data_IF_388532783807
#
_entry.id   IF_388532783807
#
_cell.length_a   1.000
_cell.length_b   1.000
_cell.length_c   1.000
_cell.angle_alpha   90.00
_cell.angle_beta   90.00
_cell.angle_gamma   90.00
#
_symmetry.space_group_name_H-M   'P 1'
#
loop_
_entity.id
_entity.type
_entity.pdbx_description
1 polymer ?
#
# COMPACT_ATOMS: atom_id res chain seq x y z
N UNK A 1 -49.91 -21.54 8.66
CA UNK A 1 -48.66 -20.48 8.48
C UNK A 1 -47.49 -20.41 8.75
N UNK A 2 -47.16 -20.27 7.65
CA UNK A 2 -45.51 -20.74 7.42
C UNK A 2 -44.91 -19.65 8.31
N UNK A 3 -44.24 -19.97 9.38
CA UNK A 3 -43.22 -19.61 9.95
C UNK A 3 -41.82 -18.86 9.19
N UNK A 4 -41.55 -17.71 8.35
CA UNK A 4 -40.50 -17.18 7.81
C UNK A 4 -39.56 -17.69 8.79
N UNK A 5 -38.84 -18.44 8.76
CA UNK A 5 -37.22 -18.71 10.32
C UNK A 5 -36.61 -17.69 9.72
N UNK A 6 -36.34 -16.52 10.68
CA UNK A 6 -35.33 -15.23 10.69
C UNK A 6 -34.27 -16.11 9.92
N UNK A 7 -33.56 -15.39 9.03
CA UNK A 7 -32.28 -16.04 8.48
C UNK A 7 -31.36 -15.89 9.68
N UNK A 8 -29.84 -15.97 9.71
CA UNK A 8 -29.52 -15.83 10.93
C UNK A 8 -28.42 -14.85 10.90
N UNK A 9 -27.63 -14.25 11.82
CA UNK A 9 -27.30 -12.33 11.77
C UNK A 9 -26.03 -12.95 10.98
N UNK A 10 -25.57 -12.68 10.07
CA UNK A 10 -24.46 -12.28 8.97
C UNK A 10 -24.75 -13.57 8.05
N UNK A 11 -25.71 -14.21 7.75
CA UNK A 11 -26.06 -15.42 6.56
C UNK A 11 -26.07 -14.39 4.88
N UNK A 12 -26.63 -13.08 5.11
CA UNK A 12 -26.61 -12.41 4.21
C UNK A 12 -27.75 -12.97 3.57
N UNK A 13 -28.16 -11.90 2.16
CA UNK A 13 -29.46 -11.96 1.26
C UNK A 13 -29.07 -11.87 0.01
N UNK A 14 -29.59 -12.73 -1.01
CA UNK A 14 -28.73 -12.43 -2.51
C UNK A 14 -30.31 -12.69 -2.96
N UNK A 15 -30.54 -11.62 -4.09
CA UNK A 15 -31.48 -11.16 -4.47
C UNK A 15 -31.32 -10.39 -6.05
N UNK A 16 -32.57 -10.90 -6.97
CA UNK A 16 -32.10 -9.88 -8.20
C UNK A 16 -32.93 -8.34 -8.17
N UNK A 17 -32.23 -7.71 -8.44
CA UNK A 17 -32.87 -5.85 -8.77
C UNK A 17 -33.03 -5.77 -10.55
N UNK A 18 -34.61 -6.14 -10.45
CA UNK A 18 -34.95 -5.42 -11.80
C UNK A 18 -34.60 -3.81 -12.14
N UNK A 19 -34.99 -2.89 -11.29
CA UNK A 19 -34.71 -1.54 -11.07
C UNK A 19 -33.01 -1.57 -12.02
N UNK A 20 -32.25 -1.86 -11.33
CA UNK A 20 -30.53 -2.30 -11.50
C UNK A 20 -30.21 -3.15 -12.90
N UNK A 21 -31.00 -4.21 -12.83
CA UNK A 21 -30.49 -4.95 -13.68
C UNK A 21 -29.54 -6.14 -13.41
N UNK A 22 -29.33 -6.15 -11.99
CA UNK A 22 -28.33 -6.58 -11.21
C UNK A 22 -28.61 -7.66 -10.51
N UNK A 23 -27.85 -8.53 -9.80
CA UNK A 23 -27.94 -9.26 -8.59
C UNK A 23 -27.39 -8.42 -7.41
N UNK A 24 -27.72 -8.37 -6.32
CA UNK A 24 -27.87 -7.94 -5.46
C UNK A 24 -27.34 -8.98 -4.16
N UNK A 25 -26.34 -8.62 -3.13
CA UNK A 25 -26.03 -9.50 -2.51
C UNK A 25 -25.99 -8.10 -1.11
N UNK A 26 -26.32 -8.53 0.12
CA UNK A 26 -26.88 -7.60 1.24
C UNK A 26 -25.93 -8.63 2.24
N UNK A 27 -25.20 -7.88 2.84
CA UNK A 27 -24.57 -8.48 4.39
C UNK A 27 -25.22 -7.80 5.66
N UNK A 28 -25.09 -7.55 6.98
CA UNK A 28 -25.63 -7.17 8.40
C UNK A 28 -24.00 -7.55 8.45
N UNK A 29 -23.03 -6.20 8.69
CA UNK A 29 -21.66 -6.14 9.49
C UNK A 29 -22.05 -6.11 10.63
N UNK A 30 -21.82 -6.65 11.92
CA UNK A 30 -21.51 -5.99 13.60
C UNK A 30 -20.64 -5.03 13.09
N UNK A 31 -21.12 -3.81 14.10
CA UNK A 31 -20.38 -2.93 14.48
C UNK A 31 -19.87 -2.73 16.15
N UNK A 32 -18.90 -2.46 16.42
CA UNK A 32 -18.86 -2.07 18.24
C UNK A 32 -19.59 -0.93 18.10
N UNK A 33 -20.06 -0.45 17.71
CA UNK A 33 -21.01 0.45 18.43
C UNK A 33 -22.40 0.83 18.57
N UNK A 34 -23.05 -0.36 18.22
CA UNK A 34 -24.09 -1.28 18.04
C UNK A 34 -25.25 -0.91 17.37
N UNK A 35 -24.89 0.01 16.03
CA UNK A 35 -25.67 0.65 15.14
C UNK A 35 -25.38 -0.65 14.01
N UNK A 36 -26.30 -0.80 13.26
CA UNK A 36 -26.06 -1.83 12.39
C UNK A 36 -25.50 -1.39 10.92
N UNK A 37 -24.62 -1.90 10.42
CA UNK A 37 -24.19 -1.23 9.21
C UNK A 37 -24.39 -2.53 7.93
N UNK A 38 -25.14 -2.50 7.29
CA UNK A 38 -25.15 -3.03 6.22
C UNK A 38 -24.36 -2.80 4.91
N UNK A 39 -23.63 -3.37 4.26
CA UNK A 39 -22.91 -3.62 2.90
C UNK A 39 -23.78 -4.41 1.97
N UNK A 40 -22.96 -3.68 0.67
CA UNK A 40 -24.25 -4.24 -0.13
C UNK A 40 -23.20 -4.82 -1.62
N UNK A 41 -22.94 -5.81 -2.43
CA UNK A 41 -22.47 -6.07 -3.43
C UNK A 41 -23.88 -6.04 -4.84
N UNK A 42 -23.25 -5.86 -5.38
CA UNK A 42 -23.71 -6.05 -7.07
C UNK A 42 -23.13 -6.41 -7.75
N UNK A 43 -23.84 -7.47 -8.88
CA UNK A 43 -23.05 -8.16 -10.29
C UNK A 43 -24.08 -8.21 -11.55
N UNK A 44 -23.53 -8.46 -12.27
CA UNK A 44 -24.35 -9.01 -13.74
C UNK A 44 -25.00 -10.62 -13.13
N UNK A 45 -23.99 -11.25 -13.08
CA UNK A 45 -24.25 -12.53 -12.44
C UNK A 45 -24.76 -13.17 -11.05
N UNK A 46 -25.57 -14.34 -10.88
CA UNK A 46 -25.87 -14.93 -9.66
C UNK A 46 -24.71 -15.16 -8.60
N UNK A 47 -23.72 -15.73 -10.01
CA UNK A 47 -22.57 -16.64 -9.32
C UNK A 47 -21.43 -15.47 -8.86
N UNK A 48 -21.18 -14.57 -9.68
CA UNK A 48 -20.71 -13.82 -9.30
C UNK A 48 -20.93 -12.90 -7.93
N UNK A 49 -22.43 -12.18 -8.14
CA UNK A 49 -22.55 -11.46 -6.98
C UNK A 49 -22.95 -12.41 -5.31
N UNK A 50 -22.98 -14.36 -5.68
CA UNK A 50 -22.71 -15.20 -4.55
C UNK A 50 -21.44 -14.87 -3.76
N UNK A 51 -20.35 -15.16 -4.79
CA UNK A 51 -19.04 -15.12 -4.84
C UNK A 51 -18.21 -13.92 -3.82
N UNK A 52 -18.92 -12.64 -4.45
CA UNK A 52 -18.61 -11.63 -3.84
C UNK A 52 -19.42 -11.55 -2.70
N UNK A 53 -20.63 -11.95 -2.11
CA UNK A 53 -20.95 -11.48 -0.63
C UNK A 53 -20.35 -12.76 0.46
N UNK A 54 -19.93 -14.21 -0.78
CA UNK A 54 -19.04 -15.21 0.37
C UNK A 54 -17.78 -14.43 0.65
N UNK A 55 -17.11 -13.65 -0.38
CA UNK A 55 -15.98 -12.64 -0.50
C UNK A 55 -16.54 -11.63 1.21
N UNK A 56 -17.12 -10.89 1.33
CA UNK A 56 -17.64 -10.19 2.37
C UNK A 56 -17.77 -10.53 3.67
N UNK A 57 -18.43 -11.45 3.61
CA UNK A 57 -18.42 -13.31 4.57
C UNK A 57 -17.13 -13.11 5.04
N UNK A 58 -16.17 -13.59 4.40
CA UNK A 58 -14.69 -14.06 5.21
C UNK A 58 -14.31 -12.55 5.78
N UNK A 59 -13.97 -11.43 4.58
CA UNK A 59 -13.51 -10.04 5.20
C UNK A 59 -14.19 -9.98 6.41
N UNK A 60 -15.38 -10.17 7.18
CA UNK A 60 -16.10 -9.17 8.04
C UNK A 60 -15.76 -10.63 9.38
N UNK A 61 -15.35 -11.90 9.11
CA UNK A 61 -14.99 -12.70 10.04
C UNK A 61 -13.41 -12.58 10.77
N UNK A 62 -12.59 -12.34 9.12
CA UNK A 62 -11.46 -11.46 9.58
C UNK A 62 -11.38 -10.40 9.98
N UNK A 63 -12.32 -9.54 10.81
CA UNK A 63 -12.38 -8.20 11.14
C UNK A 63 -11.98 -7.15 10.82
N UNK A 64 -11.78 -7.42 9.29
CA UNK A 64 -11.22 -6.27 8.19
C UNK A 64 -12.45 -5.12 8.07
N UNK A 65 -12.51 -4.12 8.93
CA UNK A 65 -12.96 -3.28 8.42
C UNK A 65 -12.75 -2.98 6.66
N UNK A 66 -14.17 -3.08 6.27
CA UNK A 66 -14.37 -2.57 5.13
C UNK A 66 -14.67 -1.30 5.09
N UNK A 67 -13.69 -0.39 4.06
CA UNK A 67 -13.14 0.51 3.79
C UNK A 67 -14.59 1.12 3.04
N UNK A 68 -15.39 2.05 3.48
CA UNK A 68 -16.70 2.71 2.70
C UNK A 68 -15.71 2.47 0.88
N UNK A 69 -16.40 1.49 -0.02
CA UNK A 69 -15.17 1.08 -1.19
C UNK A 69 -15.10 2.23 -2.15
N UNK A 70 -14.11 2.96 -1.20
CA UNK A 70 -13.41 4.46 -2.50
C UNK A 70 -11.96 4.75 -1.49
N UNK A 71 -11.88 3.88 -0.87
CA UNK A 71 -10.14 4.46 -0.52
C UNK A 71 -9.22 3.51 -1.15
N UNK A 72 -8.76 4.70 -2.00
CA UNK A 72 -7.77 4.17 -2.91
C UNK A 72 -6.82 4.11 -2.81
N UNK A 73 -5.57 3.25 -2.75
CA UNK A 73 -4.30 3.33 -2.50
C UNK A 73 -3.81 5.01 -2.54
N UNK A 74 -3.78 5.91 -3.15
CA UNK A 74 -3.31 6.72 -3.10
C UNK A 74 -4.02 7.86 -2.17
N UNK A 75 -5.13 7.98 -1.73
CA UNK A 75 -5.98 8.60 -0.78
C UNK A 75 -5.40 7.62 0.27
N UNK A 76 -5.47 6.92 0.56
CA UNK A 76 -4.59 6.13 1.95
C UNK A 76 -3.26 6.69 1.80
N UNK A 77 -2.75 6.42 0.98
CA UNK A 77 -0.97 6.64 0.90
C UNK A 77 -0.78 8.48 1.08
N UNK A 78 -1.45 8.88 0.68
CA UNK A 78 -1.21 10.22 1.28
C UNK A 78 -1.68 10.49 2.51
N UNK A 79 -2.71 10.42 3.03
CA UNK A 79 -3.47 10.31 4.47
C UNK A 79 -2.73 9.98 5.72
N UNK A 80 -1.73 8.72 5.37
CA UNK A 80 -0.88 8.05 6.12
C UNK A 80 0.52 8.87 5.57
N UNK A 81 0.93 9.43 4.66
CA UNK A 81 2.04 10.09 4.84
C UNK A 81 1.57 11.90 5.69
N UNK A 82 0.68 12.37 5.56
CA UNK A 82 0.29 13.65 6.37
C UNK A 82 0.22 13.30 7.79
N UNK A 83 -0.94 11.98 8.21
CA UNK A 83 -0.89 12.03 9.46
C UNK A 83 -0.20 10.81 10.44
N UNK A 84 0.51 9.79 9.60
CA UNK A 84 1.62 8.86 10.53
C UNK A 84 2.77 9.58 10.44
N UNK A 85 3.24 9.57 8.83
CA UNK A 85 4.86 10.23 9.07
C UNK A 85 5.63 10.74 9.60
N UNK A 86 5.01 12.08 10.27
CA UNK A 86 5.94 13.23 11.28
C UNK A 86 5.62 12.57 12.19
N UNK A 87 4.89 11.92 12.49
CA UNK A 87 4.96 11.25 14.28
C UNK A 87 5.75 10.13 14.22
N UNK A 88 6.19 9.29 13.05
CA UNK A 88 7.39 8.45 13.30
C UNK A 88 8.86 8.67 13.89
N UNK A 89 9.73 8.55 14.61
CA UNK A 89 10.72 8.74 15.67
C UNK A 89 11.75 8.45 14.27
N UNK A 90 12.68 9.42 13.85
CA UNK A 90 13.48 9.72 12.95
C UNK A 90 13.30 10.31 11.59
N UNK A 91 11.99 10.72 11.54
CA UNK A 91 11.59 11.16 10.06
C UNK A 91 11.61 12.46 10.42
N UNK A 92 12.71 13.46 11.22
CA UNK A 92 12.37 14.83 11.41
C UNK A 92 13.46 15.39 10.92
N UNK A 93 14.52 14.84 9.44
CA UNK A 93 15.03 15.89 8.73
C UNK A 93 14.17 15.74 7.50
N UNK A 94 13.88 16.91 6.73
CA UNK A 94 13.44 17.11 5.50
C UNK A 94 13.86 16.66 4.11
N UNK A 95 14.80 15.99 4.17
CA UNK A 95 15.90 15.11 3.08
C UNK A 95 15.13 13.77 3.34
N UNK A 96 14.55 13.33 4.58
CA UNK A 96 13.72 12.19 4.99
C UNK A 96 12.19 12.39 4.53
N UNK A 97 11.67 13.29 4.36
CA UNK A 97 10.84 13.85 4.12
C UNK A 97 10.50 13.38 2.23
N UNK A 98 11.46 14.51 1.79
CA UNK A 98 11.22 14.83 0.63
C UNK A 98 11.56 13.29 -0.03
N UNK A 99 12.62 12.54 0.18
CA UNK A 99 12.90 11.01 -0.14
C UNK A 99 11.45 10.04 0.21
N UNK A 100 10.48 10.23 0.87
CA UNK A 100 9.59 10.17 1.23
C UNK A 100 8.23 10.05 -0.15
N UNK A 101 8.16 11.62 0.03
CA UNK A 101 6.95 12.43 -0.88
C UNK A 101 6.79 11.29 -2.59
N UNK A 102 8.79 11.63 -2.48
CA UNK A 102 9.03 10.63 -4.11
C UNK A 102 8.41 9.40 -4.25
N UNK A 103 8.76 8.62 -3.19
CA UNK A 103 8.38 7.52 -3.22
C UNK A 103 6.98 7.19 -3.52
N UNK A 104 6.13 7.79 -2.56
CA UNK A 104 4.49 7.70 -2.75
C UNK A 104 3.98 8.33 -4.08
N UNK A 105 4.91 9.40 -4.62
CA UNK A 105 4.29 9.65 -6.26
C UNK A 105 4.71 8.74 -6.98
N UNK A 106 5.46 7.78 -6.93
CA UNK A 106 5.98 7.00 -7.89
C UNK A 106 4.96 5.93 -7.76
N UNK A 107 4.71 5.16 -6.53
CA UNK A 107 3.71 4.50 -6.27
C UNK A 107 1.98 4.99 -6.63
N UNK A 108 1.57 6.16 -6.33
CA UNK A 108 0.45 6.95 -7.21
C UNK A 108 0.14 6.48 -8.36
N UNK A 109 1.58 7.06 -8.96
CA UNK A 109 1.41 6.38 -10.70
C UNK A 109 1.19 5.23 -11.14
N UNK A 110 2.12 4.73 -10.40
CA UNK A 110 2.08 3.33 -10.92
C UNK A 110 0.59 2.46 -10.41
N UNK A 111 -0.14 2.67 -8.86
CA UNK A 111 -1.01 1.87 -8.51
C UNK A 111 -2.70 2.61 -8.16
N UNK A 112 -2.21 3.96 -7.89
CA UNK A 112 -3.03 5.02 -7.61
C UNK A 112 -4.97 4.73 -7.98
N UNK A 113 -5.02 3.68 -8.89
CA UNK A 113 -6.13 3.43 -9.35
C UNK A 113 -6.65 1.99 -8.46
N UNK A 114 -5.78 1.15 -7.94
CA UNK A 114 -6.21 0.11 -7.30
C UNK A 114 -6.73 0.70 -5.87
N UNK A 115 -7.46 -0.29 -5.28
CA UNK A 115 -7.89 -0.12 -3.58
C UNK A 115 -7.00 -0.96 -2.78
N UNK A 116 -7.05 -0.80 -1.62
CA UNK A 116 -5.85 -1.31 -0.92
C UNK A 116 -6.37 -2.53 -0.23
N UNK A 117 -7.48 -3.09 -0.47
CA UNK A 117 -7.89 -4.86 -0.53
C UNK A 117 -7.41 -5.56 -1.92
N UNK A 118 -7.15 -4.82 -3.03
CA UNK A 118 -7.15 -5.48 -4.38
C UNK A 118 -5.78 -5.35 -4.88
N UNK A 119 -4.59 -4.38 -4.01
CA UNK A 119 -3.03 -4.74 -4.08
C UNK A 119 -3.09 -5.97 -3.85
N UNK A 120 -1.56 -6.84 -4.91
CA UNK A 120 -1.34 -8.19 -5.07
C UNK A 120 0.03 -7.89 -4.72
N UNK A 121 0.65 -8.81 -4.77
CA UNK A 121 2.25 -9.33 -4.56
C UNK A 121 2.62 -8.89 -6.17
N UNK A 122 2.48 -9.73 -7.11
CA UNK A 122 2.72 -8.90 -8.51
C UNK A 122 2.86 -7.64 -8.91
N UNK A 123 1.09 -6.91 -8.43
CA UNK A 123 1.44 -5.58 -8.70
C UNK A 123 2.74 -4.61 -8.04
N UNK A 124 3.58 -4.91 -7.13
CA UNK A 124 3.96 -4.83 -6.35
C UNK A 124 5.30 -5.29 -7.46
N UNK A 125 5.44 -6.14 -7.46
CA UNK A 125 6.97 -6.63 -8.29
C UNK A 125 6.61 -5.87 -9.90
N UNK A 126 5.46 -5.58 -10.04
CA UNK A 126 5.04 -5.18 -11.52
C UNK A 126 5.70 -3.63 -11.75
N UNK A 127 5.22 -2.80 -10.44
CA UNK A 127 5.98 -1.91 -10.27
C UNK A 127 8.02 -1.48 -10.02
N UNK A 128 8.08 -2.42 -9.18
CA UNK A 128 9.67 -2.17 -9.14
C UNK A 128 10.30 -2.82 -10.56
N UNK A 129 9.65 -4.25 -11.53
CA UNK A 129 10.44 -4.14 -12.29
C UNK A 129 10.44 -3.15 -13.17
N UNK A 130 9.21 -2.18 -13.74
CA UNK A 130 8.52 -1.08 -14.70
C UNK A 130 10.20 -0.19 -13.76
N UNK A 131 10.61 0.23 -12.67
CA UNK A 131 11.38 0.76 -12.14
C UNK A 131 12.94 0.34 -12.74
N UNK A 132 13.02 -0.82 -12.73
CA UNK A 132 14.34 -0.96 -12.89
C UNK A 132 14.70 -0.60 -14.58
N UNK A 133 13.05 -1.27 -15.49
CA UNK A 133 13.20 -0.89 -16.91
C UNK A 133 13.53 0.51 -17.23
N UNK A 134 13.49 1.36 -16.42
CA UNK A 134 13.50 3.22 -16.40
C UNK A 134 14.78 3.51 -15.63
N UNK A 135 16.00 2.56 -15.26
CA UNK A 135 16.86 2.97 -15.00
C UNK A 135 17.29 2.88 -13.41
N UNK A 136 16.35 2.72 -12.88
CA UNK A 136 16.16 3.21 -11.07
C UNK A 136 17.44 2.04 -10.36
N UNK A 137 18.11 2.64 -9.48
CA UNK A 137 18.95 2.25 -9.01
C UNK A 137 18.46 0.76 -8.01
N UNK A 138 19.07 -0.02 -7.59
CA UNK A 138 18.57 -1.24 -6.48
C UNK A 138 18.24 -0.17 -4.96
N UNK A 139 18.62 0.85 -4.80
CA UNK A 139 18.51 1.65 -3.78
C UNK A 139 17.31 1.94 -3.38
N UNK A 140 17.19 2.65 -4.79
CA UNK A 140 15.82 4.09 -5.22
C UNK A 140 14.58 2.62 -4.98
N UNK A 141 14.50 1.63 -5.87
CA UNK A 141 13.65 0.65 -5.75
C UNK A 141 13.37 -0.27 -4.22
N UNK A 142 14.34 -0.07 -3.57
CA UNK A 142 14.25 -0.70 -2.41
C UNK A 142 13.51 0.30 -1.37
N UNK A 143 13.90 1.71 -1.49
CA UNK A 143 13.37 2.49 -0.72
C UNK A 143 11.66 2.73 -1.11
N UNK A 144 11.26 2.51 -2.02
CA UNK A 144 9.86 2.66 -3.05
C UNK A 144 8.77 1.18 -2.26
N UNK A 145 9.73 0.00 -1.87
CA UNK A 145 9.21 -1.17 -1.79
C UNK A 145 8.99 -0.68 -0.28
N UNK A 146 10.18 0.22 0.54
CA UNK A 146 10.18 0.05 2.11
C UNK A 146 9.28 0.46 2.19
N UNK A 147 9.09 2.14 1.56
CA UNK A 147 7.73 2.88 2.05
C UNK A 147 6.60 2.30 1.84
N UNK A 148 5.76 1.79 1.18
CA UNK A 148 5.03 0.95 0.69
C UNK A 148 4.60 -0.02 1.79
N UNK A 149 5.62 -0.34 2.58
CA UNK A 149 5.80 -1.71 3.53
C UNK A 149 5.40 -1.38 4.80
N UNK A 150 5.69 0.11 4.82
CA UNK A 150 5.49 0.86 5.88
C UNK A 150 4.26 1.25 6.04
N UNK A 151 3.73 2.03 4.92
CA UNK A 151 1.93 1.89 5.12
C UNK A 151 1.34 0.79 4.87
N UNK A 152 1.60 -0.02 4.53
CA UNK A 152 0.68 -1.54 4.59
C UNK A 152 0.87 -2.02 5.90
N UNK A 153 1.66 -2.22 6.52
CA UNK A 153 1.89 -2.32 7.66
C UNK A 153 1.02 -1.79 8.96
N UNK A 154 0.85 -0.29 8.48
CA UNK A 154 -0.32 0.63 9.47
C UNK A 154 -1.18 0.19 9.16
N UNK A 155 -1.97 0.14 7.76
CA UNK A 155 -3.06 -0.38 7.15
C UNK A 155 -3.38 -1.57 7.55
N UNK A 156 -2.49 -2.74 7.84
CA UNK A 156 -2.53 -4.05 8.72
C UNK A 156 -3.04 -4.14 10.18
N UNK A 157 -2.29 -3.41 10.72
CA UNK A 157 -2.52 -2.93 12.38
C UNK A 157 -3.80 -2.23 12.62
N UNK A 158 -4.84 -1.58 11.27
CA UNK A 158 -5.65 -0.91 11.73
C UNK A 158 -6.80 -1.54 10.99
N UNK A 159 -6.71 -3.02 10.48
CA UNK A 159 -7.86 -4.06 9.82
C UNK A 159 -7.96 -3.18 8.35
N UNK A 160 -7.37 -2.70 8.13
CA UNK A 160 -7.91 -2.08 6.66
C UNK A 160 -7.36 -3.17 5.62
N UNK A 161 -6.18 -3.92 5.78
CA UNK A 161 -6.01 -4.69 4.92
C UNK A 161 -5.66 -6.15 5.56
N UNK A 162 -5.41 -7.59 4.90
CA UNK A 162 -5.62 -8.47 5.88
C UNK A 162 -3.86 -9.04 5.40
N UNK A 163 -3.31 -8.84 4.72
CA UNK A 163 -1.80 -8.79 5.17
C UNK A 163 -0.90 -8.13 4.22
N UNK A 164 0.05 -7.84 4.98
CA UNK A 164 1.30 -6.43 3.85
C UNK A 164 1.90 -7.45 2.62
N UNK A 165 1.10 -6.73 1.65
CA UNK A 165 1.92 -7.74 0.68
C UNK A 165 3.20 -6.64 -0.16
N UNK A 166 3.90 -5.95 0.44
CA UNK A 166 4.79 -5.20 0.28
C UNK A 166 6.13 -5.52 1.12
N UNK A 167 5.74 -6.93 1.81
CA UNK A 167 6.76 -7.39 2.88
C UNK A 167 8.27 -7.87 2.41
N UNK A 168 9.48 -7.75 2.57
CA UNK A 168 10.39 -8.23 2.05
C UNK A 168 10.25 -9.98 1.74
N UNK A 169 9.27 -10.66 2.57
CA UNK A 169 8.94 -12.35 2.46
C UNK A 169 8.50 -12.46 1.09
N UNK A 170 7.79 -11.70 0.71
CA UNK A 170 6.93 -11.66 -0.47
C UNK A 170 7.54 -11.20 -1.76
N UNK A 171 7.59 -10.13 -1.51
CA UNK A 171 8.33 -9.17 -2.95
C UNK A 171 9.74 -8.53 -3.27
N UNK A 172 10.58 -9.40 -3.76
CA UNK A 172 12.56 -8.90 -3.88
C UNK A 172 12.34 -7.82 -4.60
N UNK A 173 13.60 -7.11 -4.61
CA UNK A 173 13.65 -6.05 -5.52
C UNK A 173 15.08 -6.22 -6.59
N UNK A 174 14.40 -6.11 -8.04
CA UNK A 174 15.41 -6.78 -8.92
C UNK A 174 16.59 -6.05 -8.67
N UNK A 175 17.73 -6.50 -9.54
CA UNK A 175 18.74 -5.87 -9.47
C UNK A 175 18.71 -4.77 -10.24
N UNK A 176 19.13 -3.30 -10.08
CA UNK A 176 19.25 -2.13 -10.38
C UNK A 176 20.68 -2.19 -11.46
N UNK A 177 20.61 -1.04 -12.20
CA UNK A 177 22.30 -0.95 -13.10
C UNK A 177 23.37 -0.20 -12.25
N UNK A 178 24.24 -1.11 -12.35
CA UNK A 178 25.58 -1.07 -11.22
C UNK A 178 26.09 0.63 -11.82
N UNK A 179 26.35 1.49 -10.32
CA UNK A 179 27.00 2.27 -10.70
C UNK A 179 28.24 2.35 -10.72
N UNK A 180 29.08 2.40 -11.18
CA UNK A 180 30.61 2.73 -11.41
C UNK A 180 31.06 3.49 -10.33
N UNK A 181 31.68 3.18 -9.25
CA UNK A 181 32.38 3.97 -8.12
C UNK A 181 33.36 5.30 -8.89
N UNK A 182 32.68 6.60 -8.99
CA UNK A 182 33.75 7.32 -8.91
C UNK A 182 35.08 7.12 -7.46
N UNK A 183 35.53 6.05 -7.86
CA UNK A 183 36.61 6.70 -6.83
C UNK A 183 37.54 7.47 -7.25
N UNK A 184 37.69 8.90 -6.48
CA UNK A 184 39.05 9.43 -6.79
C UNK A 184 40.76 8.92 -6.77
N UNK A 185 40.66 8.59 -7.94
CA UNK A 185 42.25 7.65 -8.25
C UNK A 185 43.45 8.89 -7.57
N UNK A 186 44.24 7.89 -7.36
CA UNK A 186 44.91 9.05 -6.42
C UNK A 186 45.59 10.08 -7.03
N UNK A 187 45.37 10.26 -8.27
CA UNK A 187 46.55 11.17 -8.79
C UNK A 187 45.51 12.45 -9.14
N UNK A 188 43.84 12.33 -8.98
CA UNK A 188 42.84 13.57 -8.88
C UNK A 188 43.02 13.50 -7.28
N UNK A 189 43.23 12.85 -6.31
CA UNK A 189 43.21 13.82 -4.88
C UNK A 189 44.10 14.36 -4.93
N UNK A 190 45.57 14.50 -5.63
CA UNK A 190 46.74 15.59 -5.55
C UNK A 190 46.02 16.86 -6.41
N UNK A 191 45.37 16.82 -7.42
CA UNK A 191 44.34 17.89 -8.05
C UNK A 191 43.99 19.04 -6.89
N UNK A 192 43.05 17.85 -6.49
CA UNK A 192 41.79 18.59 -6.06
C UNK A 192 42.58 18.80 -3.95
N UNK A 193 43.61 18.03 -3.78
CA UNK A 193 44.01 18.68 -2.06
C UNK A 193 45.60 19.14 -2.39
N UNK A 194 46.32 20.18 -2.57
CA UNK A 194 47.82 20.55 -2.95
C UNK A 194 48.04 20.35 -1.09
N UNK A 195 49.36 19.58 -0.82
CA UNK A 195 49.31 19.58 0.60
C UNK A 195 49.39 21.42 0.67
N UNK A 196 48.73 21.59 2.15
CA UNK A 196 49.03 22.73 2.68
C UNK A 196 50.31 23.02 3.04
N UNK A 197 51.32 23.65 2.94
CA UNK A 197 52.23 24.40 3.62
C UNK A 197 52.12 24.75 5.12
N UNK A 198 52.57 23.41 5.66
CA UNK A 198 52.63 23.96 7.05
C UNK A 198 53.42 24.94 7.19
N UNK A 199 53.32 26.46 7.92
CA UNK A 199 54.03 27.55 7.78
C UNK A 199 53.99 27.47 9.13
N UNK A 200 55.14 26.72 9.93
CA UNK A 200 55.61 26.64 11.18
C UNK A 200 56.98 28.20 11.67
N UNK A 201 55.56 29.05 11.38
CA UNK A 201 56.28 30.16 12.31
C UNK A 201 55.92 30.22 13.83
N UNK A 202 57.29 29.73 14.53
CA UNK A 202 57.08 29.97 15.96
C UNK A 202 58.54 30.91 16.24
N UNK A 203 57.72 32.26 17.07
CA UNK A 203 59.10 32.72 17.92
C UNK A 203 58.67 31.83 19.28
#
# INVERSE_FOLDING_TARGET
MTTSTRRGAGEGSLFWNDKRQRWVGLIDLPTSDGRRRRSTVSAKSKTEARDQLRKLQRDNTAGLSQPDGKLTDAGFLEDWFESVLPSQQGVREEVTIDNHRWAIDIVKVALGNKTLMALTADDVDDLLHGMAAKGYAKSSMTRVRSVLSRALRHAERRGKVVRNVASSDLVDTPPGPKRQPRSLTPERRKRCWPPSKATSSRP
#
